data_IF_837169963284
#
_entry.id   IF_837169963284
#
_cell.length_a   1.000
_cell.length_b   1.000
_cell.length_c   1.000
_cell.angle_alpha   90.00
_cell.angle_beta   90.00
_cell.angle_gamma   90.00
#
_symmetry.space_group_name_H-M   'P 1'
#
loop_
_entity.id
_entity.type
_entity.pdbx_description
1 polymer ?
#
# COMPACT_ATOMS: atom_id res chain seq x y z
N UNK A 1 19.52 32.56 -8.88
CA UNK A 1 19.38 31.27 -9.52
C UNK A 1 18.17 30.86 -8.38
N UNK A 2 16.57 31.31 -8.74
CA UNK A 2 15.64 30.32 -7.78
C UNK A 2 14.93 29.77 -8.36
N UNK A 3 14.58 29.40 -9.80
CA UNK A 3 13.86 28.81 -10.63
C UNK A 3 13.35 27.14 -11.32
N UNK A 4 14.65 26.55 -10.61
CA UNK A 4 14.95 25.23 -11.17
C UNK A 4 14.58 24.14 -9.38
N UNK A 5 14.30 24.55 -8.52
CA UNK A 5 13.99 24.17 -7.28
C UNK A 5 12.47 23.93 -7.58
N UNK A 6 11.51 24.90 -8.04
CA UNK A 6 10.57 25.10 -8.39
C UNK A 6 9.79 23.67 -9.10
N UNK A 7 10.41 23.06 -9.87
CA UNK A 7 9.46 21.75 -11.03
C UNK A 7 10.02 20.77 -9.92
N UNK A 8 10.77 20.80 -9.52
CA UNK A 8 11.01 19.44 -9.11
C UNK A 8 9.94 19.35 -8.12
N UNK A 9 9.44 19.75 -7.21
CA UNK A 9 8.02 19.49 -6.80
C UNK A 9 6.93 18.57 -7.19
N UNK A 10 6.85 19.33 -8.29
CA UNK A 10 5.60 19.06 -9.53
C UNK A 10 5.83 18.10 -10.17
N UNK A 11 7.21 17.26 -10.26
CA UNK A 11 6.81 16.07 -10.39
C UNK A 11 6.85 15.13 -9.46
N UNK A 12 7.21 15.31 -8.38
CA UNK A 12 6.88 13.92 -6.96
C UNK A 12 5.23 14.53 -6.53
N UNK A 13 4.33 15.31 -6.77
CA UNK A 13 2.99 15.29 -6.35
C UNK A 13 2.15 14.56 -7.32
N UNK A 14 2.73 14.37 -8.78
CA UNK A 14 1.48 13.24 -9.60
C UNK A 14 2.07 12.13 -9.67
N UNK A 15 3.05 11.62 -8.88
CA UNK A 15 3.22 10.09 -8.87
C UNK A 15 2.03 9.27 -7.44
N UNK A 16 1.36 10.14 -7.04
CA UNK A 16 0.91 10.04 -5.59
C UNK A 16 -0.30 9.11 -6.08
N UNK A 17 -0.87 9.04 -7.37
CA UNK A 17 -2.27 8.85 -7.56
C UNK A 17 -2.39 7.24 -8.21
N UNK A 18 -1.42 6.39 -7.56
CA UNK A 18 -0.97 4.98 -8.58
C UNK A 18 -0.29 4.11 -7.83
N UNK A 19 -0.77 4.18 -6.25
CA UNK A 19 0.10 3.33 -5.32
C UNK A 19 -0.85 2.31 -4.70
N UNK A 20 -1.67 1.93 -5.89
CA UNK A 20 -2.09 0.79 -5.22
C UNK A 20 -1.46 -0.49 -5.37
N UNK A 21 -0.89 -0.66 -4.20
CA UNK A 21 -0.45 -2.10 -4.23
C UNK A 21 1.19 -2.49 -3.84
N UNK A 22 1.71 -1.32 -3.61
CA UNK A 22 3.08 -1.74 -2.87
C UNK A 22 2.93 -2.35 -1.88
N UNK A 23 2.88 -3.90 -0.97
CA UNK A 23 3.23 -3.88 -0.01
C UNK A 23 4.82 -3.76 0.53
N UNK A 24 5.38 -2.73 0.39
CA UNK A 24 6.71 -2.51 0.95
C UNK A 24 6.64 -3.33 1.94
N UNK A 25 8.10 -4.10 2.30
CA UNK A 25 8.19 -4.88 3.06
C UNK A 25 8.27 -3.98 4.59
N UNK A 26 7.46 -4.52 4.90
CA UNK A 26 7.22 -3.53 6.50
C UNK A 26 8.85 -3.46 7.18
N UNK A 27 10.01 -4.02 7.03
CA UNK A 27 10.93 -3.34 7.54
C UNK A 27 11.61 -2.44 6.26
N UNK A 28 11.02 -1.73 5.33
CA UNK A 28 11.60 -0.74 4.49
C UNK A 28 11.35 0.21 5.13
N UNK A 29 12.27 1.24 5.72
CA UNK A 29 12.14 2.23 6.62
C UNK A 29 12.06 3.19 5.44
N UNK A 30 12.11 3.21 4.06
CA UNK A 30 11.75 4.55 3.30
C UNK A 30 10.21 4.26 3.01
N UNK A 31 9.39 3.22 2.91
CA UNK A 31 8.05 2.71 3.14
C UNK A 31 7.37 3.42 4.21
N UNK A 32 7.71 3.17 4.84
CA UNK A 32 7.35 3.82 6.57
C UNK A 32 7.39 5.11 6.84
N UNK A 33 8.50 6.03 5.88
CA UNK A 33 8.09 6.84 5.85
C UNK A 33 7.33 7.78 4.86
N UNK A 34 7.38 7.11 3.93
CA UNK A 34 6.02 7.41 3.27
C UNK A 34 4.43 7.33 4.00
N UNK A 35 4.74 6.50 4.43
CA UNK A 35 3.35 6.69 5.48
C UNK A 35 3.22 7.77 6.80
N UNK A 36 3.98 7.89 7.40
CA UNK A 36 4.31 9.03 8.34
C UNK A 36 3.72 10.38 7.58
N UNK A 37 4.18 10.50 6.14
CA UNK A 37 4.28 11.76 5.35
C UNK A 37 3.31 11.92 4.83
N UNK A 38 1.81 10.37 4.69
CA UNK A 38 0.97 10.51 4.28
C UNK A 38 -0.31 11.30 5.67
N UNK A 39 -0.01 10.69 7.06
CA UNK A 39 -0.40 11.41 7.89
C UNK A 39 -0.20 12.68 7.99
N UNK A 40 1.08 13.34 7.89
CA UNK A 40 1.31 15.12 8.09
C UNK A 40 0.31 15.30 6.44
N UNK A 41 0.35 15.08 5.78
CA UNK A 41 -0.40 15.57 4.68
C UNK A 41 -1.64 15.59 5.05
N UNK A 42 -2.79 14.28 5.34
CA UNK A 42 -3.55 14.19 5.85
C UNK A 42 -4.03 15.62 6.68
N UNK A 43 -3.28 15.39 8.57
CA UNK A 43 -3.44 16.41 9.33
C UNK A 43 -3.18 18.09 8.60
N UNK A 44 -2.11 18.22 8.04
CA UNK A 44 -2.31 19.39 7.26
C UNK A 44 -3.61 19.96 6.56
N UNK A 45 -4.28 19.04 5.08
CA UNK A 45 -5.39 19.10 4.96
C UNK A 45 -6.59 19.43 5.71
N UNK A 46 -6.28 18.99 7.11
CA UNK A 46 -7.92 18.43 8.02
C UNK A 46 -7.94 20.53 8.65
N UNK A 47 -6.43 20.51 8.81
CA UNK A 47 -6.45 21.43 9.36
C UNK A 47 -6.67 23.25 8.39
N UNK A 48 -6.30 22.91 7.68
CA UNK A 48 -6.54 23.80 6.67
C UNK A 48 -8.44 23.96 6.14
N UNK A 49 -8.67 22.63 6.81
CA UNK A 49 -10.31 22.31 6.08
C UNK A 49 -11.18 23.00 7.37
N UNK A 50 -9.98 23.22 8.24
CA UNK A 50 -10.78 24.13 9.49
C UNK A 50 -11.44 22.78 10.59
N UNK A 51 -10.68 21.37 10.68
CA UNK A 51 -11.03 20.42 11.58
C UNK A 51 -9.87 20.25 12.01
N UNK A 52 -9.72 20.92 13.46
CA UNK A 52 -8.53 21.16 14.29
C UNK A 52 -8.36 19.56 14.98
N UNK A 53 -9.55 19.13 15.63
CA UNK A 53 -9.69 17.78 15.81
C UNK A 53 -8.89 16.65 15.49
N UNK A 54 -8.97 16.68 13.93
CA UNK A 54 -9.11 15.62 13.65
C UNK A 54 -7.73 15.74 12.63
N UNK A 55 -7.29 17.09 12.52
CA UNK A 55 -5.74 17.20 12.29
C UNK A 55 -4.66 16.98 13.58
N UNK A 56 -5.14 17.16 14.52
CA UNK A 56 -4.29 17.08 15.71
C UNK A 56 -4.44 15.23 15.97
N UNK A 57 -5.31 14.82 15.65
CA UNK A 57 -5.54 13.12 16.06
C UNK A 57 -4.56 12.64 14.82
N UNK A 58 -4.31 13.03 13.30
CA UNK A 58 -3.32 12.46 12.42
C UNK A 58 -2.44 13.23 12.70
N UNK A 59 -1.66 13.93 13.56
CA UNK A 59 -0.53 14.48 13.77
C UNK A 59 0.24 13.72 14.74
N UNK A 60 -1.05 13.14 15.55
CA UNK A 60 -0.20 12.33 16.83
C UNK A 60 -0.37 10.75 16.38
N UNK A 61 -0.81 10.39 15.76
CA UNK A 61 -0.60 9.47 14.65
C UNK A 61 0.34 8.95 13.80
N UNK A 62 1.02 10.30 12.98
CA UNK A 62 2.15 10.71 12.32
C UNK A 62 3.24 10.41 13.58
N UNK A 63 3.46 11.00 14.26
CA UNK A 63 4.42 11.50 15.64
C UNK A 63 4.96 9.72 16.04
N UNK A 64 3.69 9.03 16.63
CA UNK A 64 3.68 8.07 16.92
C UNK A 64 4.22 6.65 15.92
N UNK A 65 4.45 6.92 14.87
CA UNK A 65 4.69 6.39 13.66
C UNK A 65 6.22 6.96 13.34
N UNK A 66 6.57 8.38 13.61
CA UNK A 66 7.97 8.69 12.81
C UNK A 66 8.65 8.34 13.99
N UNK A 67 8.12 8.47 15.54
CA UNK A 67 9.09 7.91 16.56
C UNK A 67 9.75 6.59 16.78
N UNK A 68 8.78 5.56 16.23
CA UNK A 68 8.81 3.98 16.11
C UNK A 68 10.10 3.98 14.82
N UNK A 69 9.88 4.89 13.98
CA UNK A 69 10.98 4.60 12.92
C UNK A 69 11.86 5.08 13.11
N UNK A 70 12.08 6.17 13.87
CA UNK A 70 13.86 6.85 14.30
C UNK A 70 14.33 5.48 15.32
N UNK A 71 13.24 4.93 15.98
CA UNK A 71 13.90 3.72 16.75
C UNK A 71 14.13 2.86 16.30
N UNK A 72 13.24 2.22 15.34
CA UNK A 72 14.09 1.30 14.63
C UNK A 72 15.09 1.20 13.80
N UNK A 73 15.08 2.87 13.34
CA UNK A 73 15.97 2.46 11.89
C UNK A 73 16.59 4.30 12.34
N UNK A 74 17.67 4.26 13.33
CA UNK A 74 17.83 5.83 13.95
C UNK A 74 18.82 6.58 12.66
N UNK A 75 19.54 5.15 11.51
CA UNK A 75 20.48 5.92 10.83
C UNK A 75 19.54 6.88 9.65
N UNK A 76 18.52 6.01 9.14
CA UNK A 76 17.50 6.47 8.18
C UNK A 76 17.37 7.95 8.40
N UNK A 77 17.65 8.63 7.45
CA UNK A 77 17.48 10.33 7.38
C UNK A 77 17.53 11.08 8.66
N UNK A 78 18.39 11.04 9.69
CA UNK A 78 18.18 11.68 10.42
C UNK A 78 18.27 13.03 10.67
N UNK A 79 18.49 13.89 9.85
CA UNK A 79 18.02 15.31 9.76
C UNK A 79 16.56 15.61 9.70
N UNK A 80 15.56 14.77 8.45
CA UNK A 80 14.38 15.38 8.25
C UNK A 80 14.32 14.77 9.06
N UNK A 81 14.28 13.14 9.27
CA UNK A 81 13.31 12.70 10.90
C UNK A 81 13.33 13.50 11.89
N UNK A 82 14.72 14.25 12.46
CA UNK A 82 14.53 14.82 13.21
C UNK A 82 13.53 16.14 13.19
N UNK A 83 14.19 16.48 12.32
CA UNK A 83 13.50 18.00 11.93
C UNK A 83 11.68 17.67 12.17
N UNK A 84 11.38 16.85 11.40
CA UNK A 84 9.70 16.21 11.10
C UNK A 84 9.25 16.36 12.23
N UNK A 85 9.89 15.14 13.87
CA UNK A 85 9.81 14.64 14.96
C UNK A 85 9.31 15.99 15.45
N UNK A 86 10.52 17.26 15.91
CA UNK A 86 10.33 18.35 16.32
C UNK A 86 8.84 19.35 15.80
N UNK A 87 8.90 19.32 14.48
CA UNK A 87 7.74 20.01 13.97
C UNK A 87 6.50 19.50 13.98
N UNK A 88 6.23 18.31 14.33
CA UNK A 88 5.12 17.46 14.78
C UNK A 88 4.61 17.49 16.35
N UNK A 89 5.63 17.61 17.19
CA UNK A 89 5.65 17.99 18.75
C UNK A 89 5.26 19.48 18.73
N UNK A 90 5.60 20.39 18.05
CA UNK A 90 5.46 21.66 18.54
C UNK A 90 3.48 22.11 17.93
N UNK A 91 3.33 21.50 16.67
CA UNK A 91 2.17 21.24 16.58
C UNK A 91 1.12 20.82 17.38
N UNK A 92 1.06 19.52 17.57
CA UNK A 92 0.85 18.80 18.35
C UNK A 92 0.37 19.70 19.09
N UNK A 93 0.98 20.35 20.03
CA UNK A 93 0.87 21.13 21.16
C UNK A 93 0.29 22.18 21.05
N UNK A 94 0.73 22.74 20.00
CA UNK A 94 -0.41 24.20 19.24
C UNK A 94 -1.82 23.79 19.10
N UNK A 95 -2.19 22.58 18.43
CA UNK A 95 -3.33 22.56 18.73
C UNK A 95 -3.98 22.00 19.79
N UNK A 96 -3.54 21.08 20.25
CA UNK A 96 -4.08 20.88 21.83
C UNK A 96 -4.76 21.76 22.84
N UNK A 97 -3.77 22.99 22.75
CA UNK A 97 -4.07 24.23 23.53
C UNK A 97 -4.93 25.02 22.80
N UNK A 98 -5.05 25.08 21.75
CA UNK A 98 -6.50 25.42 21.11
C UNK A 98 -8.05 24.55 21.18
N UNK A 99 -8.03 23.45 21.24
CA UNK A 99 -9.24 22.40 21.45
C UNK A 99 -9.93 22.60 22.90
N UNK A 100 -11.21 22.58 22.27
CA UNK A 100 -12.19 22.31 24.05
C UNK A 100 -12.52 21.24 24.41
N UNK A 101 -13.45 20.54 25.23
CA UNK A 101 -13.12 19.22 25.91
C UNK A 101 -14.42 18.34 24.58
N UNK A 102 -14.93 18.87 23.95
CA UNK A 102 -16.20 18.47 23.00
C UNK A 102 -15.06 18.31 21.73
N UNK A 103 -14.19 18.82 21.38
CA UNK A 103 -13.44 18.65 20.13
C UNK A 103 -12.41 17.53 20.57
N UNK A 104 -11.67 17.31 21.90
CA UNK A 104 -11.28 16.64 22.35
C UNK A 104 -11.93 15.17 22.13
N UNK A 105 -12.68 15.05 22.50
CA UNK A 105 -13.80 13.83 22.29
C UNK A 105 -13.94 13.64 21.11
N UNK A 106 -13.86 14.31 20.03
CA UNK A 106 -13.78 13.99 18.24
C UNK A 106 -12.82 13.33 18.20
N UNK A 107 -11.53 13.89 18.62
CA UNK A 107 -10.25 13.88 18.27
C UNK A 107 -9.73 12.28 18.85
N UNK A 108 -10.04 11.76 20.10
CA UNK A 108 -10.41 10.78 20.69
C UNK A 108 -10.87 9.11 19.95
N UNK A 109 -12.16 9.56 19.55
CA UNK A 109 -12.74 8.81 18.78
C UNK A 109 -12.10 8.67 17.48
N UNK A 110 -11.78 9.65 16.61
CA UNK A 110 -10.77 9.66 15.73
C UNK A 110 -9.95 9.09 15.53
N UNK A 111 -8.88 8.76 16.74
CA UNK A 111 -7.90 8.06 16.88
C UNK A 111 -8.11 6.58 17.11
N UNK A 112 -9.36 6.22 17.71
CA UNK A 112 -9.86 5.19 17.95
C UNK A 112 -10.30 4.60 16.27
N UNK A 113 -11.02 5.43 15.43
CA UNK A 113 -11.53 4.79 14.14
C UNK A 113 -9.88 4.52 13.49
N UNK A 114 -8.91 5.25 13.35
CA UNK A 114 -7.66 5.56 12.72
C UNK A 114 -6.96 3.72 13.56
N UNK A 115 -7.47 3.31 14.49
CA UNK A 115 -6.36 2.74 15.52
C UNK A 115 -7.21 1.50 14.02
N UNK A 116 -8.56 0.94 14.63
CA UNK A 116 -9.13 0.29 14.13
C UNK A 116 -9.27 -0.22 12.34
N UNK A 117 -9.17 1.14 11.61
CA UNK A 117 -8.90 0.85 10.49
C UNK A 117 -7.62 0.33 10.16
N UNK A 118 -6.21 0.77 10.43
CA UNK A 118 -5.17 -0.14 10.44
C UNK A 118 -4.97 -1.62 10.66
N UNK A 119 -5.26 -2.06 12.17
CA UNK A 119 -5.77 -3.37 12.44
C UNK A 119 -6.54 -3.67 11.27
N UNK A 120 -7.35 -3.50 10.82
CA UNK A 120 -8.77 -4.02 10.15
C UNK A 120 -7.55 -4.43 9.02
N UNK A 121 -7.02 -3.22 8.12
CA UNK A 121 -5.91 -3.60 7.30
C UNK A 121 -4.74 -4.48 7.37
N UNK A 122 -3.83 -4.67 8.63
CA UNK A 122 -3.18 -5.46 8.61
C UNK A 122 -3.34 -6.98 8.92
N UNK A 123 -4.96 -6.73 9.37
CA UNK A 123 -5.65 -8.59 9.54
C UNK A 123 -5.84 -8.98 8.32
N UNK A 124 -6.21 -7.80 7.50
CA UNK A 124 -6.10 -8.50 5.96
C UNK A 124 -5.32 -9.02 5.44
N UNK A 125 -4.05 -7.89 5.23
CA UNK A 125 -2.90 -8.66 4.80
C UNK A 125 -2.39 -9.82 5.72
N UNK A 126 -2.60 -10.30 6.60
CA UNK A 126 -2.57 -11.90 7.52
C UNK A 126 -3.18 -12.72 7.43
N UNK A 127 -4.29 -12.38 5.54
CA UNK A 127 -5.36 -13.80 5.67
C UNK A 127 -6.13 -14.02 6.97
N UNK A 128 -6.27 -12.82 7.72
CA UNK A 128 -7.38 -13.13 8.65
C UNK A 128 -8.76 -12.25 8.28
N UNK A 129 -9.39 -12.51 7.52
CA UNK A 129 -10.26 -12.34 6.25
C UNK A 129 -11.63 -11.92 7.58
N UNK A 130 -11.99 -12.55 8.23
CA UNK A 130 -13.46 -12.19 8.79
C UNK A 130 -13.02 -11.71 10.26
N UNK A 131 -12.18 -11.82 10.90
CA UNK A 131 -11.46 -10.66 12.13
C UNK A 131 -11.43 -9.43 11.07
N UNK A 132 -10.85 -9.37 10.18
CA UNK A 132 -10.76 -8.10 9.23
C UNK A 132 -11.71 -7.46 9.23
N UNK A 133 -12.95 -8.14 8.54
CA UNK A 133 -13.99 -7.61 8.27
C UNK A 133 -14.43 -6.95 9.61
N UNK A 134 -14.98 -7.68 10.41
CA UNK A 134 -15.62 -7.26 11.73
C UNK A 134 -14.62 -6.27 12.38
N UNK A 135 -13.62 -6.02 12.58
CA UNK A 135 -12.93 -5.05 13.00
C UNK A 135 -13.02 -3.51 11.96
N UNK A 136 -13.10 -3.91 10.73
CA UNK A 136 -13.44 -2.36 10.13
C UNK A 136 -14.94 -2.42 9.70
N UNK A 137 -15.89 -3.20 10.28
CA UNK A 137 -17.21 -2.63 10.62
C UNK A 137 -17.09 -1.77 11.55
N UNK A 138 -16.47 -2.38 12.69
CA UNK A 138 -16.73 -1.25 13.82
C UNK A 138 -16.04 0.22 13.56
N UNK A 139 -14.87 0.20 12.95
CA UNK A 139 -14.30 1.34 12.39
C UNK A 139 -15.47 2.29 11.53
N UNK A 140 -16.06 1.30 10.51
CA UNK A 140 -17.42 2.25 9.85
C UNK A 140 -18.29 2.82 10.75
N UNK A 141 -19.15 2.14 11.79
CA UNK A 141 -19.77 2.53 13.00
C UNK A 141 -19.06 3.89 13.80
N UNK A 142 -17.95 3.73 14.08
CA UNK A 142 -17.15 4.68 14.83
C UNK A 142 -17.03 6.18 14.16
N UNK A 143 -17.19 6.30 12.70
CA UNK A 143 -17.22 6.89 11.65
C UNK A 143 -18.59 7.99 11.68
N UNK A 144 -19.55 6.74 11.38
CA UNK A 144 -20.60 7.03 10.90
C UNK A 144 -21.58 7.68 12.62
N UNK A 145 -21.30 7.63 13.65
CA UNK A 145 -21.56 8.40 14.81
C UNK A 145 -20.94 9.53 14.41
N UNK A 146 -19.47 9.71 13.98
CA UNK A 146 -18.64 11.43 13.89
C UNK A 146 -19.59 12.11 13.14
N UNK A 147 -19.67 11.57 12.23
CA UNK A 147 -20.57 11.91 11.01
C UNK A 147 -21.79 12.60 10.95
N UNK A 148 -22.67 11.72 12.45
CA UNK A 148 -23.91 12.11 13.06
C UNK A 148 -24.10 12.94 13.69
N UNK A 149 -22.71 13.49 14.32
CA UNK A 149 -23.02 14.65 15.34
C UNK A 149 -22.33 15.84 14.87
N UNK A 150 -21.54 15.96 13.78
CA UNK A 150 -20.69 16.73 12.97
C UNK A 150 -21.75 17.40 11.79
N UNK A 151 -21.14 19.11 11.32
CA UNK A 151 -21.56 19.43 10.45
C UNK A 151 -21.27 18.81 9.08
N UNK A 152 -22.13 19.51 8.10
CA UNK A 152 -21.55 18.60 6.88
C UNK A 152 -20.12 18.64 6.31
N UNK A 153 -19.59 19.80 6.26
CA UNK A 153 -18.23 19.71 6.62
C UNK A 153 -17.08 19.08 6.92
N UNK A 154 -17.59 18.36 7.67
CA UNK A 154 -16.91 16.99 8.41
C UNK A 154 -16.82 16.12 7.45
N UNK A 155 -17.82 15.81 6.92
CA UNK A 155 -18.13 14.88 5.94
C UNK A 155 -16.95 14.59 4.98
N UNK A 156 -17.21 16.33 3.97
CA UNK A 156 -16.27 16.30 3.19
C UNK A 156 -14.94 16.40 3.64
N UNK A 157 -14.63 17.03 4.82
CA UNK A 157 -12.76 16.78 5.29
C UNK A 157 -12.78 14.95 4.84
N UNK A 158 -13.59 14.32 5.41
CA UNK A 158 -12.99 12.75 6.28
C UNK A 158 -13.65 11.58 4.75
N UNK A 159 -13.71 11.90 3.90
CA UNK A 159 -14.73 11.50 2.49
C UNK A 159 -13.22 10.40 2.11
N UNK A 160 -12.55 10.87 1.70
CA UNK A 160 -11.50 9.96 1.37
C UNK A 160 -10.44 8.58 2.58
N UNK A 161 -11.10 9.05 3.70
CA UNK A 161 -10.80 8.15 4.57
C UNK A 161 -11.66 7.32 4.77
N UNK A 162 -13.32 7.56 4.31
CA UNK A 162 -14.31 6.84 4.27
C UNK A 162 -14.34 6.10 3.40
N UNK A 163 -13.85 6.61 1.99
CA UNK A 163 -14.17 5.76 0.97
C UNK A 163 -13.22 4.65 0.89
N UNK A 164 -11.72 5.05 1.26
CA UNK A 164 -11.18 3.60 1.55
C UNK A 164 -11.32 2.52 2.52
N UNK A 165 -11.71 3.22 3.48
CA UNK A 165 -12.91 1.93 4.25
C UNK A 165 -13.75 1.42 4.04
N UNK A 166 -14.44 1.54 2.82
CA UNK A 166 -15.87 1.21 2.45
C UNK A 166 -14.64 0.32 1.09
N UNK A 167 -13.83 0.91 0.45
CA UNK A 167 -12.83 -0.46 -0.26
C UNK A 167 -12.51 -1.45 0.16
N UNK A 168 -12.32 -1.62 1.27
CA UNK A 168 -11.67 -2.68 2.10
C UNK A 168 -12.48 -3.59 2.72
N UNK A 169 -13.62 -2.80 2.94
CA UNK A 169 -15.25 -3.77 3.61
C UNK A 169 -15.59 -4.48 2.51
N UNK A 170 -16.20 -3.85 1.47
CA UNK A 170 -16.33 -4.11 -0.19
C UNK A 170 -15.33 -5.13 -1.14
N UNK A 171 -13.88 -5.04 -0.65
CA UNK A 171 -13.14 -6.29 -1.02
C UNK A 171 -13.25 -7.53 -0.51
N UNK A 172 -13.20 -7.32 1.09
CA UNK A 172 -13.19 -8.30 1.79
C UNK A 172 -14.42 -8.99 1.43
N UNK A 173 -15.46 -8.06 1.69
CA UNK A 173 -17.09 -9.32 1.07
C UNK A 173 -16.40 -9.83 -0.37
N UNK A 174 -16.01 -9.35 -1.16
CA UNK A 174 -15.75 -9.98 -2.05
C UNK A 174 -14.59 -11.66 -2.10
N UNK A 175 -13.90 -11.58 -1.22
CA UNK A 175 -12.84 -12.58 -0.65
C UNK A 175 -13.46 -13.99 0.58
N UNK A 176 -14.39 -13.37 1.04
CA UNK A 176 -14.94 -13.99 2.04
C UNK A 176 -16.03 -15.13 1.28
N UNK A 177 -16.89 -14.38 0.54
CA UNK A 177 -17.49 -14.93 -0.36
C UNK A 177 -17.33 -15.99 -1.43
N UNK A 178 -15.85 -15.59 -1.61
CA UNK A 178 -15.80 -16.21 -2.92
C UNK A 178 -14.89 -17.71 -2.01
N UNK A 179 -14.54 -17.92 -0.90
CA UNK A 179 -14.21 -18.84 -0.02
C UNK A 179 -15.38 -19.80 -0.20
N UNK A 180 -16.93 -19.22 0.59
CA UNK A 180 -18.01 -20.16 0.70
C UNK A 180 -18.73 -20.48 -0.19
N UNK A 181 -18.31 -19.85 -1.53
CA UNK A 181 -18.74 -20.47 -3.24
C UNK A 181 -17.81 -21.67 -3.50
N UNK A 182 -16.53 -21.74 -3.29
CA UNK A 182 -15.50 -22.39 -3.47
C UNK A 182 -15.66 -23.65 -2.40
N UNK A 183 -16.27 -23.81 -1.61
CA UNK A 183 -16.66 -25.04 -0.87
C UNK A 183 -17.96 -25.50 -0.99
N UNK A 184 -18.59 -24.69 -1.58
CA UNK A 184 -20.31 -24.92 -1.71
C UNK A 184 -20.07 -26.00 -3.09
N UNK A 185 -19.47 -25.63 -4.07
CA UNK A 185 -18.77 -26.44 -5.33
C UNK A 185 -18.18 -27.51 -5.15
N UNK A 186 -17.18 -27.55 -4.06
CA UNK A 186 -16.27 -28.62 -4.04
C UNK A 186 -17.20 -29.58 -3.33
N UNK A 187 -18.18 -29.62 -2.62
CA UNK A 187 -19.04 -30.93 -2.29
C UNK A 187 -19.78 -31.33 -2.99
N UNK A 188 -20.18 -30.90 -4.46
CA UNK A 188 -21.30 -31.75 -5.66
C UNK A 188 -20.54 -31.80 -6.40
N UNK A 189 -19.44 -32.02 -6.28
CA UNK A 189 -18.90 -32.76 -8.00
C UNK A 189 -18.69 -34.32 -7.53
N UNK A 190 -19.78 -35.23 -8.16
CA UNK A 190 -20.55 -36.32 -8.83
C UNK A 190 -18.67 -37.27 -9.01
N UNK A 191 -18.89 -37.47 -7.96
CA UNK A 191 -17.60 -38.93 -8.11
C UNK A 191 -17.45 -39.50 -9.43
N UNK A 192 -16.77 -38.99 -10.29
CA UNK A 192 -16.37 -39.40 -11.82
C UNK A 192 -16.27 -38.00 -12.63
N UNK A 193 -16.53 -36.56 -12.25
CA UNK A 193 -16.18 -35.58 -13.24
C UNK A 193 -14.86 -35.36 -13.06
N UNK A 194 -13.89 -35.84 -13.87
CA UNK A 194 -12.24 -35.28 -13.48
C UNK A 194 -12.48 -33.63 -14.24
N UNK A 195 -12.91 -32.84 -13.33
CA UNK A 195 -12.59 -31.28 -13.50
C UNK A 195 -11.34 -30.58 -13.55
N UNK A 196 -10.84 -31.06 -14.88
CA UNK A 196 -9.11 -30.83 -15.02
C UNK A 196 -8.38 -29.76 -14.12
N UNK A 197 -8.11 -30.07 -12.90
CA UNK A 197 -7.21 -29.51 -11.60
C UNK A 197 -6.29 -28.81 -12.82
N UNK A 198 -5.94 -27.85 -13.79
CA UNK A 198 -4.85 -27.67 -14.55
C UNK A 198 -4.02 -29.08 -14.59
N UNK A 199 -4.59 -30.05 -14.83
CA UNK A 199 -3.71 -31.02 -14.63
C UNK A 199 -2.36 -31.51 -16.41
N UNK A 200 -1.43 -30.76 -15.53
CA UNK A 200 -0.72 -30.38 -16.62
C UNK A 200 -0.84 -30.88 -18.29
N UNK A 201 -1.30 -30.26 -18.86
CA UNK A 201 -1.07 -30.20 -20.21
C UNK A 201 -0.06 -31.18 -20.60
N UNK A 202 -0.15 -32.08 -21.00
CA UNK A 202 0.46 -33.49 -21.17
C UNK A 202 1.37 -32.52 -22.34
N UNK A 203 2.85 -33.15 -22.92
CA UNK A 203 3.17 -32.88 -24.06
C UNK A 203 2.54 -33.33 -24.99
N UNK A 204 2.02 -34.38 -24.73
CA UNK A 204 1.37 -35.10 -25.91
C UNK A 204 -0.55 -34.25 -26.29
N UNK A 205 -0.33 -33.65 -25.21
CA UNK A 205 -1.82 -32.74 -25.70
C UNK A 205 -1.59 -31.37 -26.24
N UNK A 206 -0.21 -30.86 -26.64
CA UNK A 206 0.08 -30.04 -27.06
C UNK A 206 -0.30 -30.22 -28.23
N UNK A 207 -0.42 -29.60 -29.50
CA UNK A 207 -0.88 -29.97 -31.24
C UNK A 207 0.66 -30.31 -31.48
N UNK A 208 1.11 -31.25 -31.98
CA UNK A 208 2.53 -31.48 -32.44
C UNK A 208 3.04 -30.99 -33.68
N UNK A 209 2.25 -30.93 -34.47
CA UNK A 209 1.92 -30.21 -36.08
C UNK A 209 2.28 -28.68 -36.15
N UNK A 210 3.63 -28.98 -36.62
CA UNK A 210 3.66 -27.65 -37.31
C UNK A 210 3.68 -27.24 -38.19
N UNK A 211 2.16 -27.65 -38.62
CA UNK A 211 1.29 -26.93 -39.40
C UNK A 211 0.92 -25.37 -39.47
N UNK A 212 1.47 -24.76 -40.71
CA UNK A 212 1.95 -23.32 -41.41
C UNK A 212 0.64 -22.85 -40.60
N UNK A 213 0.88 -22.20 -39.00
CA UNK A 213 -0.69 -21.53 -38.12
C UNK A 213 -0.37 -19.76 -38.99
N UNK A 214 -0.94 -19.77 -39.87
CA UNK A 214 -0.83 -18.48 -40.62
C UNK A 214 -1.51 -17.43 -39.15
N UNK A 215 -0.80 -16.75 -38.41
CA UNK A 215 -1.21 -15.80 -37.17
C UNK A 215 -1.75 -14.69 -37.98
N UNK A 216 -3.60 -14.58 -38.73
CA UNK A 216 -4.44 -13.90 -38.58
C UNK A 216 -4.00 -12.46 -37.73
N UNK A 217 -3.52 -11.38 -38.24
CA UNK A 217 -3.33 -10.44 -36.74
C UNK A 217 -5.09 -10.09 -36.65
N UNK A 218 -6.08 -10.09 -37.21
CA UNK A 218 -7.30 -9.66 -37.02
C UNK A 218 -7.84 -9.86 -35.37
N UNK A 219 -6.95 -10.78 -34.69
CA UNK A 219 -7.21 -10.67 -33.23
C UNK A 219 -6.31 -9.57 -32.38
N UNK A 220 -5.71 -8.62 -32.90
CA UNK A 220 -5.46 -7.53 -32.04
C UNK A 220 -5.56 -6.24 -32.93
N UNK A 221 -7.07 -5.78 -32.42
CA UNK A 221 -6.78 -4.51 -33.28
C UNK A 221 -5.35 -3.51 -33.17
N UNK A 222 -5.07 -3.73 -34.07
CA UNK A 222 -3.50 -2.93 -34.56
C UNK A 222 -4.30 -1.35 -34.04
N UNK A 223 -3.71 -0.64 -33.13
CA UNK A 223 -3.48 0.72 -33.27
C UNK A 223 -2.76 1.16 -34.31
N UNK A 224 -3.45 2.28 -35.34
CA UNK A 224 -3.15 2.74 -36.27
C UNK A 224 -1.59 3.25 -35.79
N UNK A 225 -0.35 2.69 -36.35
CA UNK A 225 0.66 3.40 -37.09
C UNK A 225 0.10 4.43 -37.82
N UNK A 226 0.84 5.74 -37.21
CA UNK A 226 0.95 7.29 -38.11
C UNK A 226 1.93 6.97 -39.03
N UNK A 227 1.50 6.18 -40.57
CA UNK A 227 2.08 6.48 -41.86
C UNK A 227 2.53 8.51 -41.93
N UNK A 228 3.86 8.51 -42.27
CA UNK A 228 4.66 10.20 -42.95
C UNK A 228 5.18 10.84 -41.54
N UNK A 229 6.86 10.13 -41.39
CA UNK A 229 7.57 10.91 -40.57
C UNK A 229 8.35 10.66 -41.73
N UNK A 230 8.68 11.65 -42.41
CA UNK A 230 10.12 11.86 -43.12
C UNK A 230 11.45 12.12 -42.13
N UNK A 231 12.60 11.23 -43.29
CA UNK A 231 13.68 10.94 -42.53
C UNK A 231 14.59 12.55 -42.49
N UNK A 232 13.97 13.28 -41.61
CA UNK A 232 15.54 14.53 -41.47
C UNK A 232 16.70 13.93 -41.06
N UNK A 233 17.91 14.24 -41.98
CA UNK A 233 18.93 14.83 -41.59
C UNK A 233 19.45 14.72 -40.21
N UNK A 234 19.56 13.40 -39.79
CA UNK A 234 20.28 13.94 -38.14
C UNK A 234 22.29 14.24 -38.64
N UNK A 235 23.02 15.17 -38.53
CA UNK A 235 24.28 15.09 -38.78
C UNK A 235 25.23 14.81 -37.81
N UNK A 236 25.95 14.02 -38.86
CA UNK A 236 26.95 14.01 -37.51
C UNK A 236 27.84 14.52 -36.59
N UNK A 237 27.92 14.15 -35.51
CA UNK A 237 28.74 14.50 -34.28
C UNK A 237 29.83 13.39 -33.73
N UNK A 238 30.83 13.59 -34.21
CA UNK A 238 32.29 12.85 -33.81
C UNK A 238 32.03 13.51 -32.73
N UNK A 239 32.30 12.11 -31.58
CA UNK A 239 33.14 12.74 -30.26
C UNK A 239 33.68 11.76 -30.27
N UNK A 240 35.31 11.75 -30.29
CA UNK A 240 35.99 10.81 -29.34
C UNK A 240 36.44 10.76 -28.17
N UNK A 241 36.25 9.47 -27.59
CA UNK A 241 36.34 9.03 -26.26
C UNK A 241 36.95 7.89 -25.99
N UNK A 242 38.15 7.38 -26.56
CA UNK A 242 38.80 6.19 -26.06
C UNK A 242 39.40 5.98 -24.64
N UNK A 243 39.01 5.25 -24.09
CA UNK A 243 38.95 4.77 -23.07
C UNK A 243 38.84 3.44 -22.18
N UNK A 244 40.07 2.23 -22.21
CA UNK A 244 39.71 1.37 -21.36
C UNK A 244 39.74 0.90 -20.32
N UNK A 245 39.33 -0.75 -20.16
CA UNK A 245 39.42 -1.63 -19.07
C UNK A 245 38.27 -2.05 -18.06
N UNK A 246 37.78 -2.80 -18.86
CA UNK A 246 38.51 -4.47 -17.92
C UNK A 246 38.13 -4.46 -16.43
N UNK A 247 36.56 -5.36 -15.82
CA UNK A 247 37.38 -5.98 -14.81
C UNK A 247 36.06 -7.43 -13.98
N UNK A 248 35.94 -8.29 -14.98
CA UNK A 248 35.16 -9.09 -13.88
C UNK A 248 33.98 -9.30 -13.07
N UNK A 249 32.93 -10.27 -13.98
CA UNK A 249 31.98 -10.93 -13.45
C UNK A 249 32.01 -11.66 -12.28
N UNK A 250 31.38 -11.55 -11.06
CA UNK A 250 31.03 -12.44 -9.71
C UNK A 250 29.65 -13.24 -10.48
N UNK A 251 30.22 -14.79 -10.44
CA UNK A 251 28.49 -15.89 -10.55
C UNK A 251 28.22 -16.20 -8.97
N UNK A 252 26.86 -15.55 -8.86
CA UNK A 252 26.35 -15.25 -7.75
C UNK A 252 25.97 -17.40 -7.40
N UNK A 253 26.36 -17.52 -6.91
CA UNK A 253 26.19 -18.91 -5.84
C UNK A 253 24.84 -19.01 -4.94
N UNK A 254 23.96 -19.48 -5.70
CA UNK A 254 22.73 -19.89 -4.65
C UNK A 254 23.37 -20.85 -3.29
N UNK A 255 23.27 -20.32 -2.10
CA UNK A 255 23.17 -20.95 -1.04
C UNK A 255 22.18 -21.27 -0.56
N UNK A 256 21.22 -22.63 -0.86
CA UNK A 256 20.29 -23.12 -0.08
C UNK A 256 20.56 -23.32 1.54
N UNK A 257 20.25 -22.28 2.54
CA UNK A 257 20.14 -22.38 3.66
C UNK A 257 18.89 -23.76 4.40
N UNK A 258 19.81 -24.57 4.48
CA UNK A 258 18.58 -25.64 5.11
C UNK A 258 18.34 -25.57 6.92
N UNK A 259 17.12 -25.21 7.10
CA UNK A 259 16.92 -24.56 8.12
C UNK A 259 16.23 -25.75 9.25
N UNK A 260 17.36 -26.19 10.18
CA UNK A 260 17.19 -27.38 10.88
C UNK A 260 16.02 -27.26 12.14
N UNK A 261 15.09 -27.92 11.94
CA UNK A 261 14.13 -27.52 13.12
C UNK A 261 14.15 -28.60 14.68
N UNK A 262 14.41 -27.13 15.60
CA UNK A 262 14.10 -27.46 17.12
C UNK A 262 13.02 -28.40 17.46
N UNK A 263 13.61 -29.31 18.47
CA UNK A 263 12.44 -30.48 18.50
C UNK A 263 11.55 -29.74 19.65
N UNK A 264 10.56 -30.34 19.91
CA UNK A 264 9.65 -30.02 21.19
C UNK A 264 10.20 -30.85 22.34
N UNK A 265 10.91 -30.80 23.26
CA UNK A 265 10.54 -31.18 24.88
C UNK A 265 9.26 -31.26 25.36
N UNK A 266 8.70 -31.94 25.55
CA UNK A 266 7.32 -32.34 26.05
C UNK A 266 7.98 -32.33 27.50
N UNK A 267 7.34 -31.08 28.52
CA UNK A 267 7.75 -31.25 29.72
C UNK A 267 6.68 -31.66 30.54
N UNK A 268 5.71 -33.36 30.62
CA UNK A 268 4.83 -33.74 31.38
C UNK A 268 5.15 -33.08 33.04
N UNK A 269 4.23 -32.83 33.45
CA UNK A 269 4.25 -32.30 34.87
C UNK A 269 2.89 -32.94 35.75
N UNK A 270 3.15 -34.27 35.29
CA UNK A 270 1.99 -34.59 36.61
C UNK A 270 2.82 -34.64 38.74
N UNK A 271 2.37 -34.26 39.24
CA UNK A 271 2.52 -34.19 40.93
C UNK A 271 2.56 -32.44 41.45
#
# INVERSE_FOLDING_TARGET
>A
MPTLFRIAVWILLSLLGALEGFSADSSDPAARWVTVYGWVQTGERLNKAGQPALALGSYIEAHQRLKKLRADHPDFEPEITGFRYEWLESEIQRLDETLDASEHDVMMKYLDFVELLEQGIEERFANKFADSLTTLDIARKQMDELIEKKPESFREAIASQYERLEDNIDWLYGQVNFKERSRQVSSYVPDGVDWGTTKYIRESDLPSERGNMTLSGALFPGGTAPEDVEPSSMKELENDSEGTTDSSNPKRAFRMSTRQKPGNEEEESDQ
#
